data_IF_547454564094
#
_entry.id   IF_547454564094
#
_cell.length_a   1.000
_cell.length_b   1.000
_cell.length_c   1.000
_cell.angle_alpha   90.00
_cell.angle_beta   90.00
_cell.angle_gamma   90.00
#
_symmetry.space_group_name_H-M   'P 1'
#
loop_
_entity.id
_entity.type
_entity.pdbx_description
1 polymer ?
#
# COMPACT_ATOMS: atom_id res chain seq x y z
N UNK A 1 1.02 16.40 17.17
CA UNK A 1 1.90 16.06 17.00
C UNK A 1 2.96 15.07 16.20
N UNK A 2 3.36 15.04 15.21
CA UNK A 2 4.19 13.76 14.36
C UNK A 2 5.14 13.12 15.28
N UNK A 3 5.49 11.77 15.23
CA UNK A 3 6.87 11.11 15.75
C UNK A 3 7.05 10.02 15.01
N UNK A 4 8.07 10.03 14.88
CA UNK A 4 8.96 8.60 14.28
C UNK A 4 8.52 7.53 14.99
N UNK A 5 8.59 6.32 14.49
CA UNK A 5 8.21 5.10 15.12
C UNK A 5 9.20 4.09 15.21
N UNK A 6 9.94 4.06 15.90
CA UNK A 6 10.97 3.26 16.28
C UNK A 6 10.95 1.82 16.91
N UNK A 7 9.75 1.28 17.31
CA UNK A 7 9.56 -0.08 17.66
C UNK A 7 8.01 -0.16 17.00
N UNK A 8 7.91 -1.62 17.11
CA UNK A 8 6.29 -1.85 16.76
C UNK A 8 5.28 -1.62 18.14
N UNK A 9 4.20 -0.96 16.99
CA UNK A 9 2.93 -0.13 17.90
C UNK A 9 1.71 -0.61 17.17
N UNK A 10 0.80 -0.90 18.37
CA UNK A 10 -0.56 -1.94 18.23
C UNK A 10 -1.24 -0.79 17.56
N UNK A 11 -0.80 0.75 18.05
CA UNK A 11 -1.59 1.75 17.55
C UNK A 11 -1.84 2.27 16.23
N UNK A 12 -0.63 1.63 15.60
CA UNK A 12 -0.16 2.18 13.82
C UNK A 12 -1.50 1.26 13.30
N UNK A 13 -1.54 0.05 13.91
CA UNK A 13 -2.31 -1.23 13.25
C UNK A 13 -3.65 -1.00 13.11
N UNK A 14 -3.81 -0.56 14.42
CA UNK A 14 -5.41 -0.21 15.19
C UNK A 14 -5.80 0.71 14.06
N UNK A 15 -5.40 2.07 14.17
CA UNK A 15 -5.55 3.24 12.89
C UNK A 15 -5.66 2.84 11.85
N UNK A 16 -4.73 2.01 11.27
CA UNK A 16 -4.47 1.69 9.72
C UNK A 16 -5.59 0.49 8.95
N UNK A 17 -6.71 0.34 9.79
CA UNK A 17 -7.77 -0.49 9.87
C UNK A 17 -9.15 0.39 9.59
N UNK A 18 -8.79 1.26 8.15
CA UNK A 18 -9.68 2.36 8.13
C UNK A 18 -10.10 2.62 6.68
N UNK A 19 -8.94 2.49 5.84
CA UNK A 19 -8.82 2.31 4.51
C UNK A 19 -8.07 2.08 3.91
N UNK A 20 -7.54 2.26 2.40
CA UNK A 20 -7.11 1.31 1.60
C UNK A 20 -5.55 1.83 2.02
N UNK A 21 -5.40 3.31 2.38
CA UNK A 21 -3.95 3.71 2.39
C UNK A 21 -3.38 3.32 3.77
N UNK A 22 -4.34 3.10 4.92
CA UNK A 22 -3.95 2.65 5.92
C UNK A 22 -3.55 1.13 5.87
N UNK A 23 -4.93 0.52 4.95
CA UNK A 23 -4.36 -0.80 4.74
C UNK A 23 -3.00 -1.15 4.17
N UNK A 24 -2.54 -0.19 3.14
CA UNK A 24 -1.06 -0.60 2.91
C UNK A 24 0.03 -0.34 3.55
N UNK A 25 0.11 0.64 4.47
CA UNK A 25 0.85 0.90 5.41
C UNK A 25 1.03 -0.68 6.26
N UNK A 26 -0.07 -0.58 7.06
CA UNK A 26 -0.04 -1.95 7.57
C UNK A 26 0.54 -2.88 7.56
N UNK A 27 0.18 -3.08 5.89
CA UNK A 27 0.97 -4.17 5.23
C UNK A 27 2.14 -4.41 5.16
N UNK A 28 2.70 -2.73 5.06
CA UNK A 28 4.60 -2.28 5.11
C UNK A 28 4.78 -2.87 6.05
N UNK A 29 4.19 -1.88 7.35
CA UNK A 29 4.53 -2.52 8.63
C UNK A 29 4.68 -3.64 9.38
N UNK A 30 3.59 -4.52 8.80
CA UNK A 30 4.35 -5.66 9.25
C UNK A 30 4.95 -6.84 8.79
N UNK A 31 5.24 -6.34 7.42
CA UNK A 31 6.32 -7.06 6.63
C UNK A 31 7.77 -6.69 6.72
N UNK A 32 7.90 -5.24 7.25
CA UNK A 32 9.29 -5.05 7.30
C UNK A 32 9.75 -4.38 8.81
N UNK A 33 8.61 -3.71 9.63
CA UNK A 33 8.56 -3.44 10.73
C UNK A 33 9.61 -1.95 10.92
N UNK A 34 10.04 -1.73 12.02
CA UNK A 34 10.87 -0.41 12.10
C UNK A 34 12.51 -0.90 12.33
N UNK A 35 12.60 -2.36 11.43
CA UNK A 35 14.04 -2.38 11.50
C UNK A 35 14.88 -2.13 10.48
N UNK A 36 14.40 -1.53 9.15
CA UNK A 36 14.76 -1.26 8.04
C UNK A 36 15.05 0.14 7.50
N UNK A 37 16.18 0.87 7.38
CA UNK A 37 16.37 2.36 6.99
C UNK A 37 15.32 2.79 6.20
N UNK A 38 14.54 1.71 5.12
CA UNK A 38 14.50 2.06 3.65
C UNK A 38 12.54 1.99 4.16
N UNK A 39 12.07 1.58 5.50
CA UNK A 39 11.03 1.54 5.74
C UNK A 39 10.75 1.82 6.60
N UNK A 40 10.16 3.44 7.13
CA UNK A 40 10.27 4.05 8.11
C UNK A 40 8.56 4.19 8.33
N UNK A 41 7.98 4.68 9.36
CA UNK A 41 6.40 4.99 9.59
C UNK A 41 6.06 6.10 10.85
N UNK A 42 5.30 6.87 10.78
CA UNK A 42 5.16 7.92 11.53
C UNK A 42 3.66 7.79 11.92
N UNK A 43 3.58 8.47 13.23
CA UNK A 43 2.19 8.33 13.88
C UNK A 43 2.07 10.28 14.17
N UNK A 44 1.08 10.94 13.18
CA UNK A 44 0.45 11.86 14.48
C UNK A 44 -0.36 12.12 15.31
N UNK A 45 -0.40 12.32 16.77
CA UNK A 45 -1.51 12.48 17.72
C UNK A 45 -1.27 13.32 18.07
N UNK A 46 -3.21 13.93 18.22
CA UNK A 46 -3.47 14.85 18.70
C UNK A 46 -4.00 14.74 19.87
N UNK A 47 -4.48 15.40 21.00
CA UNK A 47 -5.01 15.04 22.11
C UNK A 47 -5.57 13.70 22.66
N UNK A 48 -4.03 13.34 22.70
CA UNK A 48 -4.14 12.22 23.26
C UNK A 48 -4.79 10.41 21.93
N UNK A 49 -5.41 11.20 21.03
CA UNK A 49 -5.69 9.96 20.08
C UNK A 49 -5.14 9.94 18.53
N UNK A 50 -4.57 9.09 17.70
CA UNK A 50 -3.94 9.11 16.93
C UNK A 50 -4.87 9.42 15.65
N UNK A 51 -4.38 10.48 14.88
CA UNK A 51 -5.15 11.53 13.99
C UNK A 51 -4.20 10.85 11.90
N UNK A 52 -3.09 10.69 12.49
CA UNK A 52 -2.64 10.17 11.01
C UNK A 52 -1.55 9.42 11.23
N UNK A 53 -1.89 8.65 10.07
CA UNK A 53 -0.19 7.38 9.78
C UNK A 53 0.23 7.70 8.64
N UNK A 54 2.03 7.37 8.29
CA UNK A 54 2.44 7.97 7.53
C UNK A 54 3.35 6.96 7.26
N UNK A 55 3.37 6.23 6.26
CA UNK A 55 4.94 5.45 6.01
C UNK A 55 5.53 5.56 4.55
N UNK A 56 6.98 5.63 5.04
CA UNK A 56 8.09 6.07 3.29
C UNK A 56 8.44 5.13 3.55
N UNK A 57 8.28 4.44 1.83
CA UNK A 57 9.03 3.18 1.71
C UNK A 57 10.09 3.61 0.34
N UNK A 58 11.18 3.73 0.61
CA UNK A 58 12.25 4.27 0.18
C UNK A 58 11.76 5.78 -0.07
N UNK A 59 11.54 6.19 -1.66
CA UNK A 59 11.02 7.57 -1.49
C UNK A 59 9.58 7.63 -1.47
N UNK A 60 8.84 6.32 -1.70
CA UNK A 60 7.22 6.47 -2.08
C UNK A 60 6.32 6.83 -0.56
N UNK A 61 5.46 7.27 -0.60
CA UNK A 61 4.72 8.24 0.93
C UNK A 61 3.89 7.75 0.87
N UNK A 62 3.04 7.24 1.59
CA UNK A 62 1.39 6.87 2.01
C UNK A 62 1.18 7.81 3.03
N UNK A 63 -0.18 8.38 2.98
CA UNK A 63 -0.68 9.12 4.06
C UNK A 63 -2.17 8.40 4.12
N UNK A 64 -2.64 8.20 5.48
CA UNK A 64 -4.03 8.05 6.08
C UNK A 64 -4.24 8.84 7.42
N UNK A 65 -5.15 9.46 6.89
CA UNK A 65 -5.56 10.55 8.58
C UNK A 65 -7.05 10.82 8.47
N UNK A 66 -7.10 11.51 9.38
CA UNK A 66 -8.76 12.07 10.11
C UNK A 66 -8.52 13.04 9.47
N UNK A 67 -10.44 13.30 9.58
CA UNK A 67 -10.67 14.65 9.18
C UNK A 67 -10.33 15.91 9.88
N UNK A 68 -9.55 16.04 11.49
CA UNK A 68 -9.01 16.36 11.95
C UNK A 68 -8.22 16.49 12.29
N UNK A 69 -7.37 16.10 11.62
CA UNK A 69 -5.42 15.68 11.56
C UNK A 69 -5.15 17.12 11.88
N UNK A 70 -3.97 17.08 12.09
CA UNK A 70 -3.34 18.61 11.79
C UNK A 70 -2.32 18.47 10.87
N UNK A 71 -3.40 19.38 9.68
CA UNK A 71 -2.84 19.56 8.31
C UNK A 71 -1.82 20.30 8.10
N UNK A 72 -1.53 21.18 9.03
CA UNK A 72 -0.43 22.33 8.92
C UNK A 72 0.91 21.33 9.37
N UNK A 73 0.75 20.54 10.20
CA UNK A 73 2.04 19.57 10.65
C UNK A 73 1.96 18.75 9.43
N UNK A 74 1.23 18.06 8.99
CA UNK A 74 1.33 17.25 8.19
C UNK A 74 1.89 18.17 6.71
N UNK A 75 1.51 18.96 6.42
CA UNK A 75 1.86 19.47 4.87
C UNK A 75 3.12 20.24 5.38
N UNK A 76 3.86 20.69 6.38
CA UNK A 76 5.14 21.02 6.65
C UNK A 76 6.17 19.83 6.90
N UNK A 77 5.65 18.69 7.29
CA UNK A 77 6.42 17.10 7.62
C UNK A 77 6.77 16.74 6.13
N UNK A 78 5.35 16.66 5.58
CA UNK A 78 5.71 16.10 3.80
C UNK A 78 6.76 16.62 3.19
N UNK A 79 6.51 18.32 2.89
CA UNK A 79 7.63 19.17 2.29
C UNK A 79 8.37 19.26 2.43
N UNK A 80 8.73 18.81 4.12
CA UNK A 80 10.29 18.77 4.93
C UNK A 80 11.67 17.29 4.39
N UNK A 81 10.39 16.50 4.45
CA UNK A 81 10.82 14.93 4.30
C UNK A 81 11.38 14.76 2.96
N UNK A 82 10.44 15.34 1.87
CA UNK A 82 10.29 15.13 0.76
C UNK A 82 9.96 13.62 0.13
N UNK A 83 9.63 13.20 -0.98
CA UNK A 83 8.88 11.80 -1.36
C UNK A 83 9.27 12.20 -2.88
N UNK A 84 9.19 11.08 -3.85
CA UNK A 84 9.05 10.87 -5.08
C UNK A 84 7.57 11.04 -5.53
N UNK A 85 7.22 10.57 -4.67
CA UNK A 85 5.54 9.80 -4.64
C UNK A 85 4.50 9.83 -3.68
N UNK A 86 3.42 10.37 -3.50
CA UNK A 86 2.24 10.42 -1.85
C UNK A 86 1.08 10.34 -2.95
N UNK A 87 1.04 8.73 -2.10
CA UNK A 87 -0.37 8.14 -2.22
C UNK A 87 -1.29 8.36 -0.71
N UNK A 88 -2.59 9.42 -1.41
CA UNK A 88 -3.62 9.75 -0.34
C UNK A 88 -5.03 10.06 -0.59
N UNK A 89 -6.13 10.02 0.04
CA UNK A 89 -7.25 10.34 -0.79
C UNK A 89 -6.91 11.91 -1.56
N UNK A 90 -7.96 12.47 -2.41
CA UNK A 90 -8.16 13.37 -2.86
C UNK A 90 -8.33 14.96 -1.83
N UNK A 91 -9.06 14.44 -1.07
CA UNK A 91 -9.22 15.15 0.05
C UNK A 91 -8.15 16.00 0.63
N UNK A 92 -7.32 14.99 1.30
CA UNK A 92 -6.04 15.05 1.72
C UNK A 92 -4.99 15.89 0.85
N UNK A 93 -5.10 15.61 -0.55
CA UNK A 93 -4.06 16.66 -1.23
C UNK A 93 -4.83 18.03 -1.34
N UNK A 94 -5.75 18.07 -0.97
CA UNK A 94 -6.18 18.87 -1.22
C UNK A 94 -5.56 20.18 -0.17
N UNK A 95 -6.47 19.48 1.19
CA UNK A 95 -5.79 19.93 2.76
C UNK A 95 -3.90 20.09 2.69
N UNK A 96 -3.48 19.48 1.61
CA UNK A 96 -2.21 19.60 1.77
C UNK A 96 -1.53 20.82 0.69
N UNK A 97 -2.52 21.04 -0.21
CA UNK A 97 -1.89 22.38 -1.39
C UNK A 97 -0.97 21.38 -1.76
N UNK A 98 -1.28 20.30 -2.83
CA UNK A 98 -0.77 19.55 -3.35
C UNK A 98 -1.58 19.06 -4.43
N UNK A 99 -0.96 19.55 -5.92
CA UNK A 99 -1.79 19.42 -7.23
C UNK A 99 -1.28 17.34 -7.33
N UNK A 100 -2.24 16.62 -7.20
CA UNK A 100 -2.59 15.70 -7.55
C UNK A 100 -2.02 15.49 -9.22
N UNK A 101 -1.12 14.75 -9.61
CA UNK A 101 -0.37 14.32 -11.11
C UNK A 101 -1.13 13.05 -11.93
N UNK A 102 -1.69 11.65 -10.83
CA UNK A 102 -2.51 10.84 -11.02
C UNK A 102 -4.07 10.51 -10.39
N UNK A 103 -4.87 10.75 -10.48
CA UNK A 103 -6.20 10.15 -9.68
C UNK A 103 -6.53 8.74 -10.58
N UNK A 104 -7.46 8.54 -9.35
CA UNK A 104 -8.16 6.77 -9.14
C UNK A 104 -9.61 6.89 -8.48
N UNK A 105 -10.35 5.53 -8.97
CA UNK A 105 -11.13 4.96 -7.84
C UNK A 105 -10.51 4.28 -6.95
N UNK A 106 -10.91 4.49 -5.72
CA UNK A 106 -10.92 3.26 -5.14
C UNK A 106 -11.94 2.31 -5.36
N UNK A 107 -11.17 0.89 -5.28
CA UNK A 107 -12.28 -0.34 -5.28
C UNK A 107 -12.03 -1.13 -4.24
N UNK A 108 -13.66 -1.34 -3.98
CA UNK A 108 -14.06 -2.16 -2.64
C UNK A 108 -14.46 -3.12 -3.01
N UNK A 109 -14.23 -4.37 -2.74
CA UNK A 109 -14.84 -6.05 -2.64
C UNK A 109 -16.38 -5.62 -2.11
N UNK A 110 -17.32 -5.20 -2.88
CA UNK A 110 -18.60 -5.60 -2.40
C UNK A 110 -18.70 -7.18 -2.46
N UNK A 111 -19.66 -8.35 -1.89
CA UNK A 111 -19.37 -9.26 -1.61
C UNK A 111 -20.28 -9.83 -2.74
N UNK A 112 -19.43 -11.55 -3.40
CA UNK A 112 -19.50 -11.81 -4.34
C UNK A 112 -21.17 -11.53 -4.80
N UNK A 113 -21.86 -11.48 -6.17
CA UNK A 113 -22.78 -11.29 -6.62
C UNK A 113 -23.62 -12.96 -6.57
N UNK A 114 -24.15 -13.47 -5.92
CA UNK A 114 -24.74 -14.67 -5.89
C UNK A 114 -25.01 -15.72 -7.26
N UNK A 115 -24.45 -15.03 -8.50
CA UNK A 115 -25.14 -15.65 -9.36
C UNK A 115 -23.79 -15.05 -10.31
N UNK A 116 -22.57 -15.05 -9.84
CA UNK A 116 -21.08 -15.48 -10.83
C UNK A 116 -20.59 -16.52 -10.89
N UNK A 117 -21.05 -17.36 -12.78
CA UNK A 117 -20.71 -18.88 -13.02
C UNK A 117 -19.70 -18.42 -13.67
N UNK A 118 -18.29 -18.46 -12.62
CA UNK A 118 -17.26 -18.67 -12.69
C UNK A 118 -16.85 -20.15 -13.49
N UNK A 119 -16.58 -20.23 -15.08
CA UNK A 119 -16.19 -21.59 -15.27
C UNK A 119 -14.88 -21.49 -14.60
N UNK A 120 -14.49 -22.78 -13.97
CA UNK A 120 -13.38 -23.49 -12.98
C UNK A 120 -12.25 -23.09 -13.82
N UNK A 121 -11.39 -21.68 -13.55
CA UNK A 121 -10.41 -21.65 -14.06
C UNK A 121 -9.20 -22.21 -13.45
N UNK A 122 -8.17 -22.72 -13.75
CA UNK A 122 -7.53 -23.62 -12.69
C UNK A 122 -6.71 -22.56 -12.20
N UNK A 123 -7.06 -22.60 -10.82
CA UNK A 123 -6.21 -21.78 -10.26
C UNK A 123 -5.16 -22.56 -9.07
N UNK A 124 -3.80 -22.01 -9.80
CA UNK A 124 -2.86 -22.63 -9.32
C UNK A 124 -2.12 -22.02 -8.17
N UNK A 125 -2.25 -22.69 -6.81
CA UNK A 125 -1.32 -22.49 -5.38
C UNK A 125 -0.10 -21.95 -5.31
N UNK A 126 0.11 -23.00 -6.27
CA UNK A 126 2.04 -22.48 -6.62
C UNK A 126 2.22 -21.42 -8.03
N UNK A 127 2.20 -20.38 -6.96
CA UNK A 127 2.60 -18.81 -7.92
C UNK A 127 3.87 -19.06 -8.41
N UNK A 128 4.36 -18.67 -9.84
CA UNK A 128 5.58 -17.94 -9.75
C UNK A 128 5.67 -16.83 -9.80
N UNK A 129 5.96 -16.05 -8.69
CA UNK A 129 5.85 -14.33 -8.61
C UNK A 129 6.91 -13.93 -9.80
N UNK A 130 7.41 -14.60 -10.73
CA UNK A 130 8.01 -13.99 -11.74
C UNK A 130 7.20 -13.90 -13.13
N UNK A 131 5.88 -14.59 -12.32
CA UNK A 131 4.92 -14.52 -13.78
C UNK A 131 4.29 -13.70 -13.52
N UNK A 132 3.47 -13.47 -12.41
CA UNK A 132 2.62 -11.95 -11.86
C UNK A 132 3.88 -10.91 -12.50
N UNK A 133 4.79 -11.06 -11.98
CA UNK A 133 5.48 -9.77 -12.56
C UNK A 133 5.55 -9.53 -14.35
N UNK A 134 5.61 -10.71 -14.97
CA UNK A 134 5.57 -11.11 -16.59
C UNK A 134 4.00 -10.35 -17.03
N UNK A 135 3.56 -10.99 -16.48
CA UNK A 135 1.81 -10.27 -17.19
C UNK A 135 1.68 -8.75 -16.28
N UNK A 136 1.93 -8.42 -15.33
CA UNK A 136 1.50 -6.65 -15.10
C UNK A 136 2.30 -5.89 -16.17
N UNK A 137 3.80 -6.22 -16.69
CA UNK A 137 4.61 -6.14 -17.57
C UNK A 137 4.10 -5.66 -18.56
N UNK A 138 3.98 -6.95 -19.19
CA UNK A 138 2.92 -7.21 -20.78
C UNK A 138 1.41 -6.18 -20.70
N UNK A 139 0.84 -6.00 -19.43
CA UNK A 139 -0.38 -5.51 -19.01
C UNK A 139 -0.05 -3.67 -19.52
N UNK A 140 1.28 -3.48 -19.27
CA UNK A 140 2.02 -1.75 -19.14
C UNK A 140 1.33 -1.46 -17.47
N UNK A 141 1.45 -2.07 -17.03
CA UNK A 141 1.01 -2.06 -15.88
C UNK A 141 1.40 -0.58 -14.94
N UNK A 142 1.10 0.36 -14.90
CA UNK A 142 1.78 1.59 -14.47
C UNK A 142 2.34 1.83 -13.05
N UNK A 143 3.19 2.73 -12.84
CA UNK A 143 4.07 2.53 -11.62
C UNK A 143 4.85 1.39 -11.40
N UNK A 144 5.00 -0.27 -12.35
CA UNK A 144 5.66 -1.56 -12.20
C UNK A 144 7.44 -0.63 -12.12
N UNK A 145 7.60 -1.23 -10.86
CA UNK A 145 9.13 -1.36 -10.79
C UNK A 145 9.98 -1.78 -11.22
N UNK A 146 11.75 -1.68 -11.52
CA UNK A 146 12.37 -3.15 -11.84
C UNK A 146 12.26 -4.66 -11.38
N UNK A 147 12.14 -5.40 -11.83
CA UNK A 147 11.84 -7.17 -11.65
C UNK A 147 12.84 -7.40 -10.36
N UNK A 148 14.14 -7.26 -10.02
CA UNK A 148 14.57 -7.86 -8.95
C UNK A 148 13.99 -6.65 -7.74
N UNK A 149 13.82 -5.64 -7.44
CA UNK A 149 13.30 -4.90 -6.36
C UNK A 149 11.71 -5.08 -6.14
N UNK A 150 11.42 -5.14 -7.21
CA UNK A 150 9.55 -5.67 -7.38
C UNK A 150 9.16 -7.30 -6.40
N UNK A 151 9.96 -8.20 -7.11
CA UNK A 151 9.93 -9.91 -6.50
C UNK A 151 10.71 -9.55 -5.08
N UNK A 152 11.82 -8.83 -4.62
CA UNK A 152 12.07 -9.06 -2.95
C UNK A 152 10.74 -8.29 -2.26
N UNK A 153 10.49 -7.28 -2.95
CA UNK A 153 9.07 -6.62 -2.03
C UNK A 153 8.33 -7.63 -1.80
N UNK A 154 7.27 -8.37 -2.73
CA UNK A 154 6.09 -9.40 -2.96
C UNK A 154 6.45 -10.07 -2.88
N UNK A 155 7.67 -10.93 -2.76
CA UNK A 155 8.49 -12.02 -2.26
C UNK A 155 8.23 -12.34 -0.42
N UNK A 156 8.47 -10.88 0.25
CA UNK A 156 9.01 -10.72 1.65
C UNK A 156 7.30 -10.52 1.94
N UNK A 157 6.36 -9.75 1.30
CA UNK A 157 4.85 -9.67 2.02
C UNK A 157 3.94 -11.32 1.91
N UNK A 158 4.33 -12.06 0.33
CA UNK A 158 4.02 -13.53 0.31
C UNK A 158 4.41 -13.87 1.67
N UNK A 159 5.27 -14.67 1.57
CA UNK A 159 6.48 -14.98 2.63
C UNK A 159 5.86 -14.50 4.19
N UNK A 160 5.77 -13.69 4.62
CA UNK A 160 4.97 -13.02 5.93
C UNK A 160 3.89 -12.84 5.81
N UNK A 161 2.84 -13.49 5.19
CA UNK A 161 1.46 -13.76 4.84
C UNK A 161 0.42 -12.31 4.81
N UNK A 162 1.23 -10.99 4.60
CA UNK A 162 1.08 -9.70 4.14
C UNK A 162 0.04 -9.62 2.64
N UNK A 163 0.22 -10.77 1.79
CA UNK A 163 -0.02 -10.42 0.71
C UNK A 163 -0.27 -11.97 0.17
N UNK A 164 -1.11 -12.35 -0.94
CA UNK A 164 -0.96 -13.39 -1.70
C UNK A 164 -1.39 -13.25 -3.12
N UNK A 165 -0.79 -13.86 -3.73
CA UNK A 165 -0.51 -14.05 -5.41
C UNK A 165 -1.34 -14.77 -6.25
N UNK A 166 -2.16 -14.69 -6.75
CA UNK A 166 -3.06 -15.72 -7.53
C UNK A 166 -2.53 -15.77 -9.69
N UNK A 167 -2.53 -16.87 -10.12
CA UNK A 167 -2.24 -16.84 -11.50
C UNK A 167 -3.12 -17.51 -12.23
N UNK A 168 -4.00 -17.03 -13.28
CA UNK A 168 -4.78 -17.95 -14.07
C UNK A 168 -3.82 -18.22 -15.45
N UNK A 169 -3.94 -19.77 -15.76
CA UNK A 169 -3.04 -20.24 -16.82
C UNK A 169 -4.12 -20.60 -18.05
N UNK A 170 -3.50 -19.92 -19.35
CA UNK A 170 -4.04 -21.24 -20.26
C UNK A 170 -3.01 -21.63 -21.14
N UNK A 171 -3.37 -23.42 -21.06
CA UNK A 171 -1.91 -23.75 -21.83
C UNK A 171 -0.34 -23.67 -21.14
N UNK A 172 -0.81 -23.24 -19.97
CA UNK A 172 0.48 -23.13 -19.24
C UNK A 172 1.17 -21.72 -19.10
N UNK A 173 0.77 -21.17 -20.16
CA UNK A 173 1.19 -19.38 -20.24
C UNK A 173 0.07 -18.63 -18.93
N UNK A 174 1.05 -17.63 -18.65
CA UNK A 174 0.43 -17.04 -17.33
C UNK A 174 -0.51 -15.80 -18.30
N UNK A 175 -1.83 -15.92 -18.22
CA UNK A 175 -2.66 -14.92 -19.17
C UNK A 175 -3.22 -13.69 -17.95
N UNK A 176 -3.62 -13.93 -16.70
CA UNK A 176 -3.97 -12.74 -15.61
C UNK A 176 -3.67 -13.36 -14.06
N UNK A 177 -3.31 -12.65 -13.87
CA UNK A 177 -2.85 -12.48 -12.23
C UNK A 177 -3.97 -11.30 -10.89
N UNK A 178 -3.54 -11.59 -9.57
CA UNK A 178 -4.14 -10.86 -8.65
C UNK A 178 -3.32 -11.09 -7.70
#
# INVERSE_FOLDING_TARGET
MLRLLEHEEQALLDFCKRDVFGTKIAAYFATYGTAYPFAVFYLQVSSNSVTAAICKIDDAMTLCCEQDADFEELAAFVSTIGFNTLMCTACVSDKLNLNPQKTGFIVEFQDEPNNLNFQDVPLSNSVELSDVYDVLKHAGFDGLSEKGPWLADVVSRVKNGNAKAMVVRQAKVPVACA
#
